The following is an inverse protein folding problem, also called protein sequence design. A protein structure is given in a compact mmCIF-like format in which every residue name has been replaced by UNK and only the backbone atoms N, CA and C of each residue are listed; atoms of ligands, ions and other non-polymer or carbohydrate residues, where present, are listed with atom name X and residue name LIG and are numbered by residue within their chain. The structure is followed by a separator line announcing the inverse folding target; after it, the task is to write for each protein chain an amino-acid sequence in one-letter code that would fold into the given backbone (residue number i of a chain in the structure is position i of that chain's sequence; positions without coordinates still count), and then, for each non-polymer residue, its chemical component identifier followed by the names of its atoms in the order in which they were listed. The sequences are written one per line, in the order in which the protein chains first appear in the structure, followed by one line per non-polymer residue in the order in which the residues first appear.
data_IF_484690585074
#
_entry.id   IF_484690585074
#
_cell.length_a   1.000
_cell.length_b   1.000
_cell.length_c   1.000
_cell.angle_alpha   90.00
_cell.angle_beta   90.00
_cell.angle_gamma   90.00
#
_symmetry.space_group_name_H-M   'P 1'
#
loop_
_entity.id
_entity.type
_entity.pdbx_description
1 polymer ?
#
# COMPACT_ATOMS: atom_id res chain seq x y z
N UNK A 1 -3.17 19.26 -13.89
CA UNK A 1 -3.25 19.08 -12.97
C UNK A 1 -3.57 17.04 -12.69
N UNK A 2 -2.80 16.36 -12.76
CA UNK A 2 -2.64 14.86 -12.95
C UNK A 2 -3.04 14.85 -11.57
N UNK A 3 -3.91 14.30 -10.88
CA UNK A 3 -3.93 14.00 -9.29
C UNK A 3 -3.16 12.41 -9.78
N UNK A 4 -2.43 11.82 -8.95
CA UNK A 4 -1.65 11.41 -8.74
C UNK A 4 -2.99 9.84 -8.18
N UNK A 5 -3.05 9.80 -9.75
CA UNK A 5 -4.53 8.57 -9.23
C UNK A 5 -3.92 7.32 -8.33
N UNK A 6 -4.22 6.87 -7.72
CA UNK A 6 -4.07 5.48 -6.31
C UNK A 6 -3.82 4.27 -7.49
N UNK A 7 -3.08 4.41 -7.67
CA UNK A 7 -2.33 2.93 -8.74
C UNK A 7 -3.16 1.69 -8.63
N UNK A 8 -3.46 1.53 -7.03
CA UNK A 8 -4.57 0.25 -6.88
C UNK A 8 -5.67 1.15 -5.85
N UNK A 9 -6.83 0.74 -5.98
CA UNK A 9 -8.24 0.40 -5.12
C UNK A 9 -7.93 -1.01 -3.83
N UNK A 10 -8.63 -0.63 -3.08
CA UNK A 10 -8.46 -1.38 -2.33
C UNK A 10 -10.41 -1.07 -1.98
N UNK A 11 -11.41 -2.35 -1.69
CA UNK A 11 -12.58 -2.43 -1.30
C UNK A 11 -12.41 -3.06 0.06
N UNK A 12 -12.73 -2.73 1.38
CA UNK A 12 -13.62 -3.85 2.30
C UNK A 12 -14.38 -4.16 2.34
N UNK A 13 -15.02 -5.26 2.94
CA UNK A 13 -15.98 -6.02 3.49
C UNK A 13 -17.43 -5.20 3.67
N UNK A 14 -16.71 -4.23 5.13
CA UNK A 14 -17.89 -3.47 5.35
C UNK A 14 -18.33 -2.70 4.19
N UNK A 15 -18.33 -2.36 2.97
CA UNK A 15 -18.26 -1.29 1.89
C UNK A 15 -17.11 -0.25 2.02
N UNK A 16 -16.58 -0.22 2.85
CA UNK A 16 -15.61 1.24 2.94
C UNK A 16 -14.20 0.74 1.68
N UNK A 17 -14.13 1.91 0.50
CA UNK A 17 -12.43 1.85 -0.30
C UNK A 17 -12.21 3.08 -0.64
N UNK A 18 -10.66 2.26 -0.36
CA UNK A 18 -9.52 2.89 0.03
C UNK A 18 -9.16 3.22 -1.19
N UNK A 19 -7.90 4.45 -1.38
CA UNK A 19 -6.81 4.58 -2.28
C UNK A 19 -5.62 3.88 -2.13
N UNK A 20 -5.07 3.08 -2.47
CA UNK A 20 -3.61 3.13 -1.99
C UNK A 20 -2.38 3.59 -2.98
N UNK A 21 -1.38 3.65 -2.77
CA UNK A 21 -0.03 4.06 -3.27
C UNK A 21 1.14 2.58 -2.78
N UNK A 22 0.62 2.31 -1.80
CA UNK A 22 1.44 1.10 -1.13
C UNK A 22 0.90 -0.31 -0.46
N UNK A 23 1.10 -1.12 -0.59
CA UNK A 23 0.66 -2.32 0.21
C UNK A 23 1.96 -4.05 0.48
N UNK A 24 1.32 -3.91 1.43
CA UNK A 24 2.12 -5.17 1.44
C UNK A 24 1.58 -5.99 2.61
N UNK A 25 1.97 -7.42 2.50
CA UNK A 25 1.12 -8.70 3.70
C UNK A 25 2.02 -8.96 4.68
N UNK A 26 1.82 -8.77 6.15
CA UNK A 26 2.78 -9.16 7.13
C UNK A 26 2.32 -9.75 7.96
N UNK A 27 2.15 -11.42 8.03
CA UNK A 27 1.35 -12.58 8.45
C UNK A 27 -0.42 -12.56 8.13
N UNK A 28 -1.09 -12.61 8.92
CA UNK A 28 -2.49 -12.37 8.37
C UNK A 28 -2.73 -10.98 8.57
N UNK A 29 -2.44 -10.13 8.82
CA UNK A 29 -2.67 -8.63 8.08
C UNK A 29 -1.98 -7.92 6.68
N UNK A 30 -3.11 -7.33 6.08
CA UNK A 30 -2.31 -6.02 4.76
C UNK A 30 -2.46 -5.02 5.75
N UNK A 31 -1.58 -4.96 5.24
CA UNK A 31 0.00 -3.30 5.51
C UNK A 31 -0.95 -2.52 4.29
N UNK A 32 -1.51 -1.27 4.20
CA UNK A 32 -1.52 -0.20 3.49
C UNK A 32 -1.37 1.20 3.87
N UNK A 33 -0.79 2.02 3.09
CA UNK A 33 -0.50 3.12 2.52
C UNK A 33 -1.39 3.87 1.60
N UNK A 34 -2.46 5.00 1.91
CA UNK A 34 -3.19 5.33 1.23
C UNK A 34 -2.59 6.65 0.54
N UNK A 35 -3.06 6.91 -0.45
CA UNK A 35 -2.63 8.53 -1.18
C UNK A 35 -2.83 9.36 -0.54
N UNK A 36 -3.24 9.86 0.40
CA UNK A 36 -3.07 10.48 1.21
C UNK A 36 -2.39 10.78 2.07
N UNK A 37 -1.31 9.58 2.48
CA UNK A 37 -0.45 9.26 3.74
C UNK A 37 -0.87 9.11 4.36
N UNK A 38 -2.36 8.13 4.91
CA UNK A 38 -2.09 7.45 6.10
C UNK A 38 -2.06 6.10 5.65
N UNK A 39 -1.17 5.74 6.99
CA UNK A 39 -0.30 3.94 7.34
C UNK A 39 -1.46 3.71 8.06
N UNK A 40 -2.32 2.33 7.75
CA UNK A 40 -2.87 1.85 8.12
C UNK A 40 -3.10 0.16 7.60
N UNK A 41 -3.79 -0.72 8.54
CA UNK A 41 -3.15 -2.08 8.35
C UNK A 41 -4.81 -2.68 9.28
N UNK A 42 -5.75 -3.82 8.29
CA UNK A 42 -6.35 -4.70 8.38
C UNK A 42 -6.46 -6.04 8.50
N UNK A 43 -6.84 -6.89 9.22
CA UNK A 43 -6.84 -8.46 9.32
C UNK A 43 -7.65 -8.89 7.18
N UNK A 44 -7.04 -9.87 6.75
CA UNK A 44 -7.51 -10.26 5.31
C UNK A 44 -8.18 -10.56 5.16
N UNK A 45 -9.28 -10.97 6.61
CA UNK A 45 -10.43 -11.32 6.21
C UNK A 45 -11.70 -10.20 6.10
N UNK A 46 -11.22 -9.23 6.34
CA UNK A 46 -12.20 -7.91 6.28
C UNK A 46 -11.75 -7.43 4.68
N UNK A 47 -10.83 -7.65 4.14
CA UNK A 47 -10.65 -7.11 2.11
C UNK A 47 -11.94 -8.29 1.69
N UNK A 48 -12.25 -7.44 0.90
CA UNK A 48 -13.21 -7.98 -0.23
C UNK A 48 -12.20 -8.30 -1.33
N UNK A 49 -11.65 -9.47 -1.44
CA UNK A 49 -10.48 -9.68 -2.76
C UNK A 49 -11.23 -9.89 -3.99
N UNK A 50 -12.37 -10.78 -4.28
CA UNK A 50 -13.14 -10.56 -5.61
C UNK A 50 -13.16 -9.05 -6.19
N UNK A 51 -13.95 -8.24 -5.33
CA UNK A 51 -14.13 -6.82 -5.34
C UNK A 51 -13.25 -6.38 -5.80
N UNK A 52 -12.41 -5.81 -4.88
CA UNK A 52 -10.66 -5.50 -5.50
C UNK A 52 -10.13 -5.68 -6.56
N UNK A 53 -10.10 -6.84 -6.81
CA UNK A 53 -9.45 -7.32 -8.36
C UNK A 53 -10.65 -7.16 -9.42
N UNK A 54 -11.96 -7.35 -9.07
CA UNK A 54 -12.69 -6.60 -10.22
C UNK A 54 -12.50 -4.88 -10.53
N UNK A 55 -12.16 -4.56 -9.32
CA UNK A 55 -11.63 -2.89 -9.64
C UNK A 55 -10.85 -2.41 -10.34
N UNK A 56 -9.46 -3.06 -9.69
CA UNK A 56 -8.47 -2.81 -10.53
C UNK A 56 -8.13 -3.72 -11.63
N UNK A 57 -8.88 -4.89 -11.80
CA UNK A 57 -8.76 -5.78 -13.16
C UNK A 57 -9.26 -4.33 -14.51
N UNK A 58 -10.13 -3.51 -13.78
CA UNK A 58 -11.14 -2.92 -14.72
C UNK A 58 -10.56 -1.55 -14.97
N UNK A 59 -9.40 -1.51 -14.07
CA UNK A 59 -8.48 0.26 -14.30
C UNK A 59 -7.25 -0.39 -14.96
N UNK A 60 -6.96 -1.84 -15.02
CA UNK A 60 -5.64 -2.21 -15.96
C UNK A 60 -4.73 -2.61 -14.98
N UNK A 61 -4.72 -2.16 -13.64
CA UNK A 61 -4.06 -2.72 -12.47
C UNK A 61 -3.96 -4.16 -12.15
N UNK A 62 -3.23 -5.05 -11.77
CA UNK A 62 -3.30 -6.55 -11.34
C UNK A 62 -2.89 -5.85 -10.05
N UNK A 63 -4.04 -6.20 -8.75
CA UNK A 63 -3.82 -6.72 -7.27
C UNK A 63 -3.18 -8.32 -6.78
N UNK A 64 -1.49 -7.61 -6.74
CA UNK A 64 -0.94 -9.10 -6.10
C UNK A 64 -0.28 -8.81 -5.16
N UNK A 65 -0.69 -9.73 -4.14
CA UNK A 65 -0.41 -9.36 -2.62
C UNK A 65 0.89 -10.45 -2.74
N UNK A 66 1.78 -9.31 -2.40
CA UNK A 66 3.37 -9.59 -2.14
C UNK A 66 3.58 -9.12 -0.38
N UNK A 67 4.22 -10.39 -0.11
CA UNK A 67 5.22 -10.10 1.09
C UNK A 67 5.76 -8.78 1.26
N UNK A 68 6.04 -7.95 2.21
CA UNK A 68 6.26 -6.92 2.40
C UNK A 68 8.38 -7.66 2.18
N UNK A 69 8.89 -7.30 1.27
CA UNK A 69 10.43 -7.81 0.70
C UNK A 69 11.26 -7.68 1.92
N UNK A 70 12.12 -8.15 2.50
CA UNK A 70 12.99 -8.46 3.69
C UNK A 70 14.37 -7.34 3.34
N UNK A 71 13.80 -6.40 2.16
CA UNK A 71 14.98 -5.71 1.79
C UNK A 71 14.10 -4.17 1.68
N UNK A 72 13.05 -4.25 1.72
CA UNK A 72 12.36 -2.56 1.71
C UNK A 72 13.34 -1.81 2.51
N UNK A 73 14.04 -0.36 2.66
CA UNK A 73 14.84 0.23 3.46
C UNK A 73 13.32 0.59 4.39
N UNK A 74 13.44 0.19 4.98
CA UNK A 74 12.62 0.50 6.78
C UNK A 74 13.06 1.86 6.85
N UNK A 75 12.10 2.95 6.12
CA UNK A 75 12.28 4.42 6.22
C UNK A 75 11.54 4.55 7.71
N UNK A 76 12.33 3.62 8.92
CA UNK A 76 11.79 4.12 10.28
C UNK A 76 11.27 5.58 10.28
N UNK A 77 10.65 6.44 10.74
CA UNK A 77 10.54 7.79 10.70
C UNK A 77 11.73 8.12 11.82
N UNK A 78 12.76 8.42 11.42
CA UNK A 78 13.91 9.12 12.21
C UNK A 78 15.03 8.95 11.02
N UNK A 79 15.12 8.52 9.92
CA UNK A 79 16.27 8.68 8.82
C UNK A 79 16.41 9.72 7.78
N UNK A 80 16.14 10.97 8.14
CA UNK A 80 16.24 11.44 7.07
C UNK A 80 18.15 12.21 7.09
N UNK A 81 18.54 12.24 7.92
CA UNK A 81 19.51 13.03 7.94
C UNK A 81 21.02 11.82 7.74
N UNK A 82 21.22 10.94 7.77
CA UNK A 82 22.10 10.16 7.34
C UNK A 82 23.00 9.31 5.75
N UNK A 83 22.89 10.20 4.73
CA UNK A 83 23.31 9.77 3.45
C UNK A 83 23.87 10.82 2.69
N UNK A 84 24.71 11.96 3.28
CA UNK A 84 25.80 12.36 2.51
C UNK A 84 26.78 12.78 3.00
N UNK A 85 27.43 11.21 3.28
CA UNK A 85 28.94 11.65 3.26
C UNK A 85 29.50 11.94 1.86
N UNK A 86 29.35 13.49 1.63
CA UNK A 86 30.18 14.19 0.89
C UNK A 86 31.37 14.91 2.36
N UNK A 87 32.59 14.06 1.61
CA UNK A 87 34.01 14.18 2.86
C UNK A 87 34.01 15.86 2.47
N UNK A 88 34.75 16.26 3.44
CA UNK A 88 35.34 17.12 3.21
C UNK A 88 35.55 18.01 4.87
#
# INVERSE_FOLDING_TARGET
MRAEQPDTLLQLRDGSMYGLTRYWIDGERFHYVTDYGGEDNVPLERIDFAKTAQLNASRGTRFNLEKRPNRWPMVEPGEYCRSSLTAC
#
